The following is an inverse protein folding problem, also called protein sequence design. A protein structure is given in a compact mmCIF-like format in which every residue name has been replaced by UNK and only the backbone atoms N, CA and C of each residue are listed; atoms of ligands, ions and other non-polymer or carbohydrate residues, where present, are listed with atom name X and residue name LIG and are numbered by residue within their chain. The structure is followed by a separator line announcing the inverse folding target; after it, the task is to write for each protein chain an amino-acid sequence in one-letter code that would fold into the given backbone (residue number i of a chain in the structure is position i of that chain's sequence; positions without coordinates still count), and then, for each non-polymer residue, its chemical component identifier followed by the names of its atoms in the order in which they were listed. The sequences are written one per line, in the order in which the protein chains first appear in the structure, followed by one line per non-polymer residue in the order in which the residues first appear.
data_IF_088104102188
#
_entry.id   IF_088104102188
#
_cell.length_a   1.000
_cell.length_b   1.000
_cell.length_c   1.000
_cell.angle_alpha   90.00
_cell.angle_beta   90.00
_cell.angle_gamma   90.00
#
_symmetry.space_group_name_H-M   'P 1'
#
loop_
_entity.id
_entity.type
_entity.pdbx_description
1 polymer ?
#
# COMPACT_ATOMS: atom_id res chain seq x y z
N UNK A 1 43.32 -22.18 52.01
CA UNK A 1 43.54 -22.04 50.87
C UNK A 1 42.92 -23.01 49.98
N UNK A 2 41.78 -22.32 49.16
CA UNK A 2 40.85 -22.86 47.98
C UNK A 2 39.61 -23.06 47.95
N UNK A 3 38.94 -22.41 48.34
CA UNK A 3 37.43 -22.40 47.51
C UNK A 3 37.25 -22.21 46.19
N UNK A 4 37.24 -23.15 45.74
CA UNK A 4 36.53 -23.13 44.20
C UNK A 4 35.49 -22.32 44.17
N UNK A 5 35.33 -21.17 43.08
CA UNK A 5 34.62 -20.41 43.19
C UNK A 5 33.60 -21.31 41.71
N UNK A 6 32.72 -21.80 41.97
CA UNK A 6 32.06 -22.23 40.39
C UNK A 6 31.50 -20.62 39.74
N UNK A 7 31.53 -20.24 39.15
CA UNK A 7 31.22 -19.24 38.19
C UNK A 7 29.60 -19.95 37.43
N UNK A 8 28.76 -19.99 37.75
CA UNK A 8 27.44 -20.15 37.08
C UNK A 8 27.19 -19.27 35.94
N UNK A 9 27.87 -19.12 34.77
CA UNK A 9 27.44 -18.42 33.78
C UNK A 9 26.03 -18.83 33.73
N UNK A 10 24.96 -17.71 34.13
CA UNK A 10 23.91 -17.41 34.00
C UNK A 10 23.94 -17.69 32.11
N UNK A 11 23.67 -18.31 31.44
CA UNK A 11 23.30 -17.80 29.75
C UNK A 11 21.88 -17.14 30.06
N UNK A 12 22.10 -15.41 30.25
CA UNK A 12 20.74 -14.57 29.43
C UNK A 12 20.13 -15.54 28.55
N UNK A 13 19.18 -15.97 29.06
CA UNK A 13 18.10 -16.10 27.97
C UNK A 13 17.54 -14.64 27.55
N UNK A 14 18.25 -13.66 26.67
CA UNK A 14 17.54 -13.06 25.47
C UNK A 14 16.19 -13.74 25.08
N UNK A 15 15.09 -12.82 25.30
CA UNK A 15 13.67 -13.64 24.28
C UNK A 15 14.26 -12.95 23.06
N UNK A 16 14.62 -14.10 22.44
CA UNK A 16 15.23 -14.26 20.90
C UNK A 16 13.60 -13.76 20.49
N UNK A 17 13.21 -12.41 20.05
CA UNK A 17 12.07 -11.49 19.58
C UNK A 17 12.22 -12.53 17.72
N UNK A 18 11.48 -13.44 18.06
CA UNK A 18 11.40 -14.52 16.46
C UNK A 18 10.66 -12.82 15.74
N UNK A 19 11.50 -12.22 15.10
CA UNK A 19 11.30 -11.62 13.87
C UNK A 19 10.27 -12.33 12.90
N UNK A 20 8.91 -11.63 13.03
CA UNK A 20 7.91 -12.01 11.77
C UNK A 20 8.23 -11.83 10.62
N UNK A 21 8.89 -12.71 10.07
CA UNK A 21 9.17 -12.71 8.33
C UNK A 21 8.30 -11.81 7.95
N UNK A 22 8.74 -10.76 7.20
CA UNK A 22 7.56 -10.04 6.29
C UNK A 22 6.80 -11.29 4.87
N UNK A 23 5.78 -10.76 5.27
CA UNK A 23 4.61 -11.20 4.47
C UNK A 23 4.33 -10.90 2.99
N UNK A 24 4.46 -11.41 2.18
CA UNK A 24 4.42 -10.74 0.43
C UNK A 24 3.23 -10.95 0.09
N UNK A 25 2.67 -9.60 -0.58
CA UNK A 25 1.63 -10.08 -1.22
C UNK A 25 1.61 -9.91 -2.59
N UNK A 26 0.73 -11.37 -3.85
CA UNK A 26 0.59 -10.86 -5.17
C UNK A 26 -1.24 -10.31 -5.34
N UNK A 27 -1.13 -9.17 -5.37
CA UNK A 27 -2.69 -8.75 -5.86
C UNK A 27 -3.27 -8.82 -7.21
N UNK A 28 -4.49 -9.37 -7.42
CA UNK A 28 -5.26 -9.08 -8.78
C UNK A 28 -6.63 -8.13 -8.32
N UNK A 29 -6.54 -7.04 -9.24
CA UNK A 29 -7.40 -6.19 -10.09
C UNK A 29 -8.79 -6.96 -9.45
N UNK A 30 -9.79 -6.44 -9.13
CA UNK A 30 -10.96 -6.77 -9.19
C UNK A 30 -11.92 -5.49 -9.35
N UNK A 31 -11.46 -4.16 -9.19
CA UNK A 31 -12.00 -3.37 -9.26
C UNK A 31 -11.71 -1.61 -9.42
N UNK A 32 -11.90 -1.26 -10.49
CA UNK A 32 -10.96 0.33 -10.61
C UNK A 32 -12.21 1.21 -10.64
N UNK A 33 -10.86 2.87 -10.32
CA UNK A 33 -12.26 3.93 -10.64
C UNK A 33 -13.21 3.77 -12.34
N UNK A 34 -14.21 4.06 -12.46
CA UNK A 34 -14.89 4.49 -13.79
C UNK A 34 -14.97 6.02 -14.01
N UNK A 35 -13.71 6.10 -14.41
CA UNK A 35 -13.93 7.15 -15.16
C UNK A 35 -14.51 7.32 -16.67
N UNK A 36 -15.28 8.35 -16.56
CA UNK A 36 -16.09 8.26 -17.82
C UNK A 36 -15.43 7.95 -19.25
N UNK A 37 -15.83 7.14 -20.26
CA UNK A 37 -14.81 6.75 -21.26
C UNK A 37 -14.68 8.56 -22.59
N UNK A 38 -13.82 8.15 -22.89
CA UNK A 38 -13.20 8.84 -23.66
C UNK A 38 -14.34 8.36 -25.45
N UNK A 39 -14.41 9.46 -25.83
CA UNK A 39 -15.26 9.46 -26.75
C UNK A 39 -14.68 9.91 -28.35
N UNK A 40 -13.64 10.63 -28.22
CA UNK A 40 -12.33 11.16 -29.04
C UNK A 40 -10.89 11.21 -28.56
N UNK A 41 -9.82 11.24 -29.34
CA UNK A 41 -8.56 11.39 -29.34
C UNK A 41 -8.49 12.49 -28.59
N UNK A 42 -9.15 13.40 -29.03
CA UNK A 42 -8.77 15.24 -28.85
C UNK A 42 -9.63 15.17 -27.00
N UNK A 43 -10.33 14.50 -26.86
CA UNK A 43 -11.39 14.34 -25.20
C UNK A 43 -9.65 14.17 -24.47
N UNK A 44 -9.56 12.78 -25.20
CA UNK A 44 -8.39 11.84 -24.16
C UNK A 44 -7.16 12.94 -24.05
N UNK A 45 -6.85 13.60 -25.05
CA UNK A 45 -5.69 14.93 -25.34
C UNK A 45 -5.85 16.06 -24.46
N UNK A 46 -6.93 16.10 -24.30
CA UNK A 46 -6.76 17.37 -23.38
C UNK A 46 -7.55 17.09 -21.86
N UNK A 47 -8.07 15.73 -21.87
CA UNK A 47 -7.82 15.01 -20.29
C UNK A 47 -6.61 15.12 -19.58
N UNK A 48 -5.38 14.21 -20.49
CA UNK A 48 -3.94 14.21 -20.29
C UNK A 48 -3.33 15.38 -20.02
N UNK A 49 -3.95 16.62 -20.74
CA UNK A 49 -3.31 17.88 -20.49
C UNK A 49 -3.34 18.31 -19.26
N UNK A 50 -4.71 17.91 -19.12
CA UNK A 50 -5.73 19.06 -17.71
C UNK A 50 -4.56 18.00 -16.29
N UNK A 51 -4.51 16.52 -16.18
CA UNK A 51 -4.27 16.03 -15.34
C UNK A 51 -2.74 16.63 -15.41
N UNK A 52 -2.06 16.91 -16.09
CA UNK A 52 -0.84 17.22 -16.48
C UNK A 52 -0.44 18.68 -15.58
N UNK A 53 -1.04 19.62 -16.56
CA UNK A 53 -0.98 20.96 -15.59
C UNK A 53 -2.01 20.55 -14.20
N UNK A 54 -2.45 20.18 -13.72
CA UNK A 54 -2.81 20.14 -12.21
C UNK A 54 -2.05 18.99 -11.32
N UNK A 55 -0.80 18.52 -12.20
CA UNK A 55 0.10 17.67 -11.74
C UNK A 55 -0.41 16.34 -10.81
N UNK A 56 -1.48 15.73 -11.36
CA UNK A 56 -2.23 14.54 -10.90
C UNK A 56 -2.04 13.23 -11.67
N UNK A 57 -1.01 13.62 -12.55
CA UNK A 57 -1.01 12.19 -13.11
C UNK A 57 -0.42 10.70 -12.14
N UNK A 58 -0.27 10.68 -11.37
CA UNK A 58 -0.31 9.82 -10.12
C UNK A 58 -0.87 9.31 -9.37
N UNK A 59 -2.39 10.39 -9.11
CA UNK A 59 -3.44 9.78 -8.87
C UNK A 59 -4.44 8.92 -10.16
N UNK A 60 -4.63 9.15 -11.49
CA UNK A 60 -4.89 8.35 -12.62
C UNK A 60 -4.34 6.97 -12.73
N UNK A 61 -3.32 6.78 -12.17
CA UNK A 61 -2.49 5.25 -12.58
C UNK A 61 -2.81 4.33 -11.30
N UNK A 62 -3.33 3.51 -11.57
CA UNK A 62 -3.47 1.74 -10.70
C UNK A 62 -2.52 2.19 -9.62
N UNK A 63 -2.43 1.96 -8.47
CA UNK A 63 -1.56 1.52 -7.19
C UNK A 63 -1.71 -0.02 -7.61
N UNK A 64 -0.22 -0.50 -7.33
CA UNK A 64 0.96 -1.47 -7.07
C UNK A 64 -0.05 -3.10 -6.90
N UNK A 65 0.48 -3.70 -7.63
CA UNK A 65 -0.22 -5.11 -7.42
C UNK A 65 0.40 -5.77 -6.43
N UNK A 66 1.67 -6.09 -5.96
CA UNK A 66 2.84 -6.50 -4.88
C UNK A 66 3.41 -5.20 -4.26
N UNK A 67 2.83 -6.16 -2.87
CA UNK A 67 3.32 -5.82 -1.24
C UNK A 67 4.58 -6.23 -0.98
N UNK A 68 4.76 -5.59 0.66
CA UNK A 68 5.39 -6.36 1.35
C UNK A 68 4.85 -5.38 2.25
N UNK A 69 4.41 -6.52 3.48
CA UNK A 69 4.01 -6.34 5.08
C UNK A 69 4.86 -6.46 6.01
N UNK A 70 5.59 -5.81 6.16
CA UNK A 70 6.81 -5.70 7.38
C UNK A 70 5.92 -5.05 8.63
N UNK A 71 5.12 -6.69 9.43
CA UNK A 71 4.80 -5.49 10.71
C UNK A 71 5.68 -5.24 11.63
N UNK A 72 7.09 -5.94 11.57
CA UNK A 72 8.26 -5.10 12.75
C UNK A 72 8.42 -3.87 12.46
N UNK A 73 8.61 -3.56 11.18
CA UNK A 73 8.83 -2.36 10.79
C UNK A 73 7.64 -1.44 10.72
N UNK A 74 6.38 -1.63 10.97
CA UNK A 74 5.31 -0.90 11.45
C UNK A 74 4.97 -0.27 9.78
N UNK A 75 5.05 -1.40 8.72
CA UNK A 75 5.26 -0.25 6.94
C UNK A 75 4.36 -1.48 6.21
N UNK A 76 3.75 -1.02 5.12
CA UNK A 76 3.58 -2.11 3.86
C UNK A 76 4.42 -1.73 2.88
N UNK A 77 5.25 -1.69 2.42
CA UNK A 77 6.12 -1.26 0.99
C UNK A 77 5.15 -1.25 -0.21
N UNK A 78 5.20 -0.67 -1.46
CA UNK A 78 5.05 -0.90 -2.22
C UNK A 78 6.39 -1.51 -3.04
N UNK A 79 6.17 -2.95 -3.74
CA UNK A 79 7.25 -3.48 -4.22
C UNK A 79 7.72 -3.07 -5.41
N UNK A 80 6.98 -2.64 -6.46
CA UNK A 80 7.33 -2.25 -8.15
C UNK A 80 7.60 -0.07 -7.81
N UNK A 81 7.38 0.32 -6.94
CA UNK A 81 7.05 1.48 -6.77
C UNK A 81 8.59 2.30 -5.59
N UNK A 82 9.20 1.47 -5.00
CA UNK A 82 9.97 1.44 -4.11
C UNK A 82 9.07 1.97 -2.94
N UNK A 83 10.18 2.48 -1.20
CA UNK A 83 9.72 2.65 -0.44
C UNK A 83 9.14 3.81 0.07
N UNK A 84 9.58 4.60 -1.42
CA UNK A 84 8.75 6.12 -1.10
C UNK A 84 7.06 5.96 -0.92
N UNK A 85 6.65 5.35 -1.64
CA UNK A 85 5.11 5.01 -1.30
C UNK A 85 4.90 4.05 -0.29
N UNK A 86 5.86 3.96 0.73
CA UNK A 86 5.25 3.01 1.96
C UNK A 86 4.49 3.58 2.93
N UNK A 87 3.18 2.67 2.82
CA UNK A 87 1.99 3.13 4.00
C UNK A 87 2.90 2.57 5.50
N UNK A 88 2.45 3.46 5.88
CA UNK A 88 2.74 3.81 7.62
C UNK A 88 1.76 4.12 8.22
N UNK A 89 1.99 4.18 9.61
CA UNK A 89 0.95 4.17 11.15
C UNK A 89 0.22 2.99 10.85
N UNK A 90 0.76 1.83 10.85
CA UNK A 90 -0.40 0.55 10.80
C UNK A 90 -1.35 0.72 11.95
N UNK A 91 -2.30 0.68 11.71
CA UNK A 91 -3.26 -0.21 12.61
C UNK A 91 -3.72 -1.36 12.25
N UNK A 92 -3.21 -2.27 13.08
CA UNK A 92 -3.39 -3.57 12.85
C UNK A 92 -4.57 -4.36 13.53
N UNK A 93 -5.54 -5.48 13.52
CA UNK A 93 -6.37 -6.43 14.45
C UNK A 93 -6.04 -7.20 13.48
N UNK A 94 -7.20 -8.22 14.20
CA UNK A 94 -7.39 -9.76 13.71
C UNK A 94 -8.36 -9.66 12.22
N UNK A 95 -8.69 -8.44 12.05
CA UNK A 95 -9.61 -8.65 10.81
C UNK A 95 -9.07 -7.81 9.89
N UNK A 96 -8.05 -6.82 10.44
CA UNK A 96 -7.65 -5.74 8.71
C UNK A 96 -6.16 -5.28 9.45
N UNK A 97 -5.25 -4.77 8.22
CA UNK A 97 -4.34 -4.07 8.23
C UNK A 97 -4.82 -2.49 7.70
N UNK A 98 -4.72 -1.63 8.46
CA UNK A 98 -5.28 -0.10 7.68
C UNK A 98 -3.81 0.44 7.86
N UNK A 99 -4.00 1.92 7.12
CA UNK A 99 -2.48 2.79 7.28
C UNK A 99 -2.62 3.79 5.71
N UNK A 100 -1.55 5.00 6.05
CA UNK A 100 -1.83 5.78 5.09
C UNK A 100 -0.10 5.97 4.10
N UNK A 101 0.23 6.15 3.17
CA UNK A 101 1.05 6.52 2.52
C UNK A 101 1.33 8.37 2.92
N UNK A 102 2.82 8.72 3.06
CA UNK A 102 2.89 10.11 2.87
C UNK A 102 2.00 11.02 2.62
N UNK A 103 1.61 10.70 1.26
CA UNK A 103 0.92 11.58 0.89
C UNK A 103 -0.81 11.63 0.57
N UNK A 104 -1.14 10.64 1.78
CA UNK A 104 -2.24 10.72 2.26
C UNK A 104 -3.26 9.45 1.63
N UNK A 105 -2.95 8.62 0.78
CA UNK A 105 -3.50 7.74 0.19
C UNK A 105 -4.07 6.68 1.38
N UNK A 106 -4.90 6.03 1.40
CA UNK A 106 -5.66 5.05 2.10
C UNK A 106 -5.42 3.60 1.30
N UNK A 107 -4.28 2.50 2.69
CA UNK A 107 -4.65 1.43 2.59
C UNK A 107 -5.39 0.67 3.54
N UNK A 108 -6.12 0.08 3.07
CA UNK A 108 -7.22 -1.38 3.95
C UNK A 108 -6.98 -2.68 3.38
N UNK A 109 -6.51 -3.59 3.98
CA UNK A 109 -6.09 -5.31 3.51
C UNK A 109 -7.35 -5.84 4.83
N UNK A 110 -8.41 -6.74 4.47
CA UNK A 110 -8.86 -7.44 4.84
C UNK A 110 -8.09 -8.88 5.49
N UNK A 111 -7.49 -8.97 6.46
CA UNK A 111 -6.82 -10.47 6.70
C UNK A 111 -7.45 -11.60 6.71
N UNK A 112 -8.88 -11.64 6.65
CA UNK A 112 -10.43 -12.65 6.50
C UNK A 112 -10.24 -13.12 4.91
N UNK A 113 -10.28 -11.93 4.22
CA UNK A 113 -11.00 -11.90 2.78
C UNK A 113 -9.62 -11.89 1.59
N UNK A 114 -8.43 -11.62 1.77
CA UNK A 114 -7.62 -10.69 1.13
C UNK A 114 -8.15 -9.68 0.41
N UNK A 115 -9.27 -9.26 0.60
CA UNK A 115 -9.67 -7.82 -0.15
C UNK A 115 -8.76 -6.81 0.03
N UNK A 116 -7.85 -5.88 -0.72
CA UNK A 116 -7.45 -4.92 -0.27
C UNK A 116 -8.20 -4.10 -1.04
N UNK A 117 -8.25 -2.75 -0.47
CA UNK A 117 -8.92 -1.27 -0.73
C UNK A 117 -7.64 -0.33 -0.93
N UNK A 118 -7.35 0.08 -1.52
CA UNK A 118 -6.29 1.27 -1.97
C UNK A 118 -7.02 2.82 -2.34
N UNK A 119 -7.37 3.94 -1.16
CA UNK A 119 -8.12 5.32 -1.67
C UNK A 119 -6.30 6.18 -1.95
N UNK A 120 -7.12 7.13 -3.82
CA UNK A 120 -5.62 7.55 -3.76
C UNK A 120 -6.90 9.09 -4.12
N UNK A 121 -6.67 9.86 -3.06
CA UNK A 121 -6.50 11.76 -3.01
C UNK A 121 -6.56 12.54 -4.30
N UNK A 122 -7.03 13.12 -5.21
CA UNK A 122 -6.40 13.93 -6.38
C UNK A 122 -5.42 15.09 -5.40
N UNK A 123 -6.56 15.47 -4.27
CA UNK A 123 -5.32 16.88 -3.84
C UNK A 123 -6.45 18.10 -4.28
N UNK A 124 -7.58 17.99 -5.26
CA UNK A 124 -8.11 18.83 -5.42
C UNK A 124 -9.71 18.96 -5.14
N UNK A 125 -10.40 19.68 -5.22
CA UNK A 125 -11.90 19.28 -4.72
C UNK A 125 -12.74 18.53 -6.22
N UNK A 126 -12.73 18.50 -7.22
CA UNK A 126 -12.78 17.86 -8.59
C UNK A 126 -12.34 18.98 -9.87
N UNK A 127 -12.47 18.60 -11.11
CA UNK A 127 -12.40 19.37 -12.16
C UNK A 127 -13.40 19.01 -13.37
N UNK A 128 -13.70 19.02 -14.54
CA UNK A 128 -14.52 18.98 -15.80
C UNK A 128 -13.56 19.45 -16.80
N UNK A 129 -12.45 18.68 -17.47
CA UNK A 129 -11.97 18.77 -19.03
C UNK A 129 -12.75 17.39 -20.00
N UNK A 130 -12.84 18.34 -21.30
CA UNK A 130 -13.88 17.95 -21.72
C UNK A 130 -15.19 17.27 -21.99
N UNK A 131 -15.87 17.23 -20.98
CA UNK A 131 -17.02 16.63 -20.49
C UNK A 131 -16.52 15.36 -19.49
N UNK A 132 -15.30 15.63 -19.25
CA UNK A 132 -14.94 14.33 -18.43
C UNK A 132 -14.76 14.83 -16.61
N UNK A 133 -15.49 14.11 -15.74
CA UNK A 133 -15.03 14.11 -14.51
C UNK A 133 -14.24 13.55 -14.04
N UNK A 134 -13.01 14.69 -13.45
CA UNK A 134 -12.12 13.95 -12.41
C UNK A 134 -12.85 13.93 -10.54
N UNK A 135 -12.91 12.61 -10.22
CA UNK A 135 -13.80 12.68 -8.66
C UNK A 135 -12.34 13.14 -7.73
N UNK A 136 -12.73 13.73 -6.59
CA UNK A 136 -11.79 13.81 -5.80
C UNK A 136 -10.96 12.54 -4.72
N UNK A 137 -11.54 11.48 -5.29
CA UNK A 137 -10.57 10.58 -4.55
C UNK A 137 -11.47 8.87 -5.52
N UNK A 138 -10.68 8.23 -5.46
CA UNK A 138 -10.26 7.49 -6.70
C UNK A 138 -10.09 5.63 -5.78
N UNK A 139 -10.95 5.02 -5.65
CA UNK A 139 -10.80 3.49 -4.94
C UNK A 139 -10.17 2.42 -6.22
N UNK A 140 -9.31 1.89 -6.12
CA UNK A 140 -9.08 0.67 -6.06
C UNK A 140 -9.19 -0.72 -5.60
N UNK A 141 -9.80 -1.95 -5.76
CA UNK A 141 -10.34 -2.93 -5.19
C UNK A 141 -9.27 -4.01 -6.19
N UNK A 142 -8.46 -4.94 -5.08
CA UNK A 142 -7.55 -6.09 -5.26
C UNK A 142 -8.19 -7.25 -4.33
N UNK A 143 -8.11 -8.40 -4.83
CA UNK A 143 -8.29 -9.68 -4.21
C UNK A 143 -6.18 -10.04 -4.00
N UNK A 144 -5.87 -10.27 -2.68
CA UNK A 144 -4.80 -10.14 -2.46
C UNK A 144 -4.25 -11.55 -1.84
N UNK A 145 -3.41 -12.54 -2.40
CA UNK A 145 -2.87 -13.66 -1.90
C UNK A 145 -1.26 -13.30 -0.99
N UNK A 146 -1.09 -14.20 0.38
CA UNK A 146 0.24 -14.18 0.83
C UNK A 146 1.27 -15.27 0.46
N UNK A 147 1.98 -14.61 0.14
CA UNK A 147 3.76 -15.48 -0.12
C UNK A 147 4.53 -15.48 0.35
N UNK A 148 4.77 -16.41 0.62
CA UNK A 148 6.22 -16.56 1.22
C UNK A 148 7.43 -16.03 0.73
N UNK A 149 7.31 -15.73 -0.39
CA UNK A 149 8.48 -15.33 -1.11
C UNK A 149 8.12 -14.02 -2.22
N UNK A 150 9.43 -13.06 -2.55
CA UNK A 150 9.06 -11.37 -2.67
C UNK A 150 8.49 -12.28 -4.40
N UNK A 151 7.65 -11.67 -4.76
CA UNK A 151 6.92 -11.40 -6.11
C UNK A 151 6.91 -9.92 -6.96
N UNK A 152 7.78 -10.50 -7.75
CA UNK A 152 7.60 -8.52 -8.94
C UNK A 152 7.16 -9.07 -10.27
#
# INVERSE_FOLDING_TARGET
MNIAKSLLIAAALAPGVAMAKPSYLKCELVSAPKYQQFTSQRQKDAFLAGILEKGIMGFVVPPSATWKIDLDAGQVEDLENGPRWAVKDLKVTDGFIEGKTEFGSDFLLSRVTGQLSYVKYSGTESFVQEGIDVPTYAVWVYQCSATGKRVV
#
